data_IF_478524148973
#
_entry.id   IF_478524148973
#
_cell.length_a   1.000
_cell.length_b   1.000
_cell.length_c   1.000
_cell.angle_alpha   90.00
_cell.angle_beta   90.00
_cell.angle_gamma   90.00
#
_symmetry.space_group_name_H-M   'P 1'
#
loop_
_entity.id
_entity.type
_entity.pdbx_description
1 polymer ?
#
# COMPACT_ATOMS: atom_id res chain seq x y z
N UNK A 1 7.42 -18.32 8.59
CA UNK A 1 8.52 -18.59 6.60
C UNK A 1 8.97 -17.24 6.56
N UNK A 2 10.17 -17.07 6.92
CA UNK A 2 10.31 -15.64 6.11
C UNK A 2 11.13 -16.27 4.86
N UNK A 3 10.52 -16.13 3.83
CA UNK A 3 11.23 -15.82 2.28
C UNK A 3 11.56 -14.92 2.16
N UNK A 4 13.08 -14.89 1.84
CA UNK A 4 13.61 -12.98 1.64
C UNK A 4 13.06 -12.45 0.44
N UNK A 5 12.68 -11.34 0.29
CA UNK A 5 12.45 -10.81 -0.92
C UNK A 5 12.67 -11.18 -2.55
N UNK A 6 12.32 -11.50 -3.15
CA UNK A 6 13.01 -11.45 -4.61
C UNK A 6 13.57 -10.19 -5.02
N UNK A 7 15.05 -10.72 -5.36
CA UNK A 7 15.64 -9.15 -5.96
C UNK A 7 14.99 -8.62 -6.96
N UNK A 8 14.02 -9.60 -7.97
CA UNK A 8 13.89 -8.84 -9.33
C UNK A 8 12.43 -8.72 -9.08
N UNK A 9 11.97 -8.45 -8.13
CA UNK A 9 10.05 -7.92 -7.71
C UNK A 9 9.85 -6.63 -6.93
N UNK A 10 9.55 -5.42 -7.41
CA UNK A 10 9.48 -4.29 -6.57
C UNK A 10 8.44 -5.01 -5.62
N UNK A 11 8.72 -4.65 -4.22
CA UNK A 11 8.20 -4.77 -2.83
C UNK A 11 8.12 -3.12 -1.65
N UNK A 12 6.79 -3.21 -1.18
CA UNK A 12 6.29 -2.01 -0.27
C UNK A 12 5.87 -2.26 0.50
N UNK A 13 6.16 -2.10 1.78
CA UNK A 13 5.57 -2.38 2.75
C UNK A 13 4.75 -1.60 3.30
N UNK A 14 3.48 -1.59 3.28
CA UNK A 14 2.55 -0.80 3.90
C UNK A 14 2.54 -0.61 5.13
N UNK A 15 2.91 1.14 5.71
CA UNK A 15 3.14 1.06 6.74
C UNK A 15 1.99 2.19 7.60
N UNK A 16 1.84 2.01 8.96
CA UNK A 16 0.52 3.34 9.26
C UNK A 16 -0.07 1.88 10.67
N UNK A 17 -0.63 2.72 11.62
CA UNK A 17 -1.62 2.82 12.56
C UNK A 17 -2.76 1.66 12.56
N UNK A 18 -3.27 1.38 13.31
CA UNK A 18 -4.20 0.95 13.21
C UNK A 18 -5.72 1.40 13.08
N UNK A 19 -6.25 1.29 11.67
CA UNK A 19 -7.53 2.13 11.17
C UNK A 19 -6.86 3.59 10.72
N UNK A 20 -5.93 3.39 10.34
CA UNK A 20 -5.52 4.71 9.07
C UNK A 20 -5.90 3.68 7.58
N UNK A 21 -6.46 3.13 7.27
CA UNK A 21 -6.87 2.61 5.77
C UNK A 21 -5.92 1.96 5.22
N UNK A 22 -4.93 0.96 5.65
CA UNK A 22 -3.92 0.19 5.14
C UNK A 22 -4.92 -0.61 4.85
N UNK A 23 -5.79 -1.31 4.79
CA UNK A 23 -6.58 -2.37 4.24
C UNK A 23 -7.19 -1.52 3.55
N UNK A 24 -7.72 -0.71 3.21
CA UNK A 24 -8.52 -0.20 2.18
C UNK A 24 -7.11 0.53 1.09
N UNK A 25 -6.23 0.91 1.46
CA UNK A 25 -5.23 1.13 0.32
C UNK A 25 -4.79 -0.38 -0.43
N UNK A 26 -4.83 -1.50 0.19
CA UNK A 26 -4.11 -2.80 -0.01
C UNK A 26 -5.30 -3.19 -0.70
N UNK A 27 -6.65 -2.99 -0.85
CA UNK A 27 -7.74 -3.45 -1.37
C UNK A 27 -8.03 -2.74 -2.95
N UNK A 28 -7.67 -1.57 -3.16
CA UNK A 28 -7.45 -0.96 -3.32
C UNK A 28 -6.56 -0.84 -4.70
N UNK A 29 -5.25 -1.48 -4.30
CA UNK A 29 -4.07 -2.06 -4.82
C UNK A 29 -4.05 -3.02 -6.09
N UNK A 30 -4.94 -3.80 -5.21
CA UNK A 30 -5.06 -5.49 -5.29
C UNK A 30 -6.35 -5.85 -5.61
N UNK A 31 -7.00 -4.19 -6.18
CA UNK A 31 -8.87 -4.37 -7.02
C UNK A 31 -9.71 -5.79 -6.39
N UNK A 32 -9.53 -6.07 -4.97
CA UNK A 32 -10.66 -6.84 -4.18
C UNK A 32 -11.44 -6.13 -3.66
N UNK A 33 -12.58 -6.41 -4.54
CA UNK A 33 -13.86 -6.04 -4.57
C UNK A 33 -14.67 -6.22 -5.67
N UNK A 34 -14.13 -6.97 -6.82
CA UNK A 34 -15.04 -8.09 -7.73
C UNK A 34 -14.33 -9.33 -8.17
N UNK A 35 -15.19 -9.99 -7.98
CA UNK A 35 -14.40 -11.60 -8.88
C UNK A 35 -13.21 -11.63 -9.43
N UNK A 36 -12.39 -12.84 -8.77
CA UNK A 36 -11.26 -13.24 -9.15
C UNK A 36 -10.49 -12.93 -9.70
N UNK A 37 -9.74 -11.43 -10.14
CA UNK A 37 -8.85 -11.20 -10.77
C UNK A 37 -7.17 -10.35 -9.68
N UNK A 38 -7.41 -10.79 -8.44
CA UNK A 38 -5.99 -10.69 -8.51
C UNK A 38 -5.93 -11.92 -7.86
N UNK A 39 -4.91 -13.52 -7.41
CA UNK A 39 -5.05 -14.39 -7.09
C UNK A 39 -4.48 -13.79 -5.49
N UNK A 40 -4.65 -13.45 -4.45
CA UNK A 40 -4.70 -13.45 -3.67
C UNK A 40 -5.00 -14.21 -2.56
N UNK A 41 -3.75 -14.91 -1.96
CA UNK A 41 -3.89 -16.00 -0.98
C UNK A 41 -4.48 -15.54 0.27
N UNK A 42 -5.46 -15.68 0.90
CA UNK A 42 -5.87 -15.18 2.06
C UNK A 42 -5.62 -15.96 2.91
N UNK A 43 -5.25 -15.65 4.37
CA UNK A 43 -5.38 -15.86 5.44
C UNK A 43 -5.64 -15.07 6.52
N UNK A 44 -6.96 -14.62 6.77
CA UNK A 44 -7.37 -13.57 7.56
C UNK A 44 -7.53 -13.82 9.08
N UNK A 45 -6.36 -13.19 9.93
CA UNK A 45 -6.51 -13.09 11.09
C UNK A 45 -5.02 -11.45 11.71
N UNK A 46 -5.75 -11.28 12.86
CA UNK A 46 -4.79 -9.74 13.56
C UNK A 46 -3.77 -9.66 13.18
N UNK A 47 -3.00 -8.73 12.65
CA UNK A 47 -1.82 -8.11 12.13
C UNK A 47 -0.70 -8.26 13.38
N UNK A 48 -0.56 -9.54 13.48
CA UNK A 48 0.36 -10.26 14.42
C UNK A 48 1.53 -10.57 13.65
N UNK A 49 1.20 -10.57 12.38
CA UNK A 49 2.62 -10.94 11.37
C UNK A 49 2.60 -10.75 10.07
N UNK A 50 3.65 -10.01 9.75
CA UNK A 50 3.59 -9.39 8.53
C UNK A 50 2.96 -10.20 6.92
N UNK A 51 2.18 -9.50 5.99
CA UNK A 51 1.37 -10.78 5.25
C UNK A 51 1.71 -10.29 3.61
N UNK A 52 1.98 -10.66 2.72
CA UNK A 52 2.85 -10.83 1.35
C UNK A 52 1.41 -10.71 0.48
N UNK A 53 1.04 -9.37 0.20
CA UNK A 53 0.24 -9.30 -1.10
C UNK A 53 0.72 -9.07 -2.24
N UNK A 54 0.15 -10.31 -3.46
CA UNK A 54 1.09 -10.37 -5.04
C UNK A 54 -0.07 -10.16 -6.01
N UNK A 55 0.12 -9.12 -6.26
CA UNK A 55 -0.38 -8.57 -7.93
C UNK A 55 0.41 -9.81 -8.99
N UNK A 56 -0.11 -10.15 -9.33
CA UNK A 56 -0.09 -11.57 -10.84
C UNK A 56 -0.37 -11.51 -11.78
N UNK A 57 0.28 -11.56 -12.70
CA UNK A 57 -0.16 -11.84 -13.97
C UNK A 57 0.44 -12.46 -15.07
N UNK A 58 -0.25 -13.67 -15.56
CA UNK A 58 -0.33 -14.81 -16.29
C UNK A 58 0.69 -15.68 -15.38
N UNK A 59 0.67 -15.88 -14.24
CA UNK A 59 1.29 -16.55 -13.04
C UNK A 59 2.87 -15.97 -12.71
N UNK A 60 2.95 -14.71 -13.02
CA UNK A 60 4.29 -14.32 -13.03
C UNK A 60 4.21 -12.72 -11.78
N UNK A 61 4.87 -12.69 -10.69
CA UNK A 61 4.48 -12.06 -9.68
C UNK A 61 5.33 -10.57 -9.96
N UNK A 62 4.44 -9.89 -10.31
CA UNK A 62 4.98 -8.33 -10.85
C UNK A 62 4.62 -7.07 -9.59
N UNK A 63 4.36 -7.25 -8.86
CA UNK A 63 4.54 -6.49 -7.09
C UNK A 63 4.09 -6.76 -6.26
N UNK A 64 5.04 -6.56 -5.28
CA UNK A 64 4.34 -7.17 -3.88
C UNK A 64 4.26 -6.25 -2.86
N UNK A 65 3.01 -6.14 -1.98
CA UNK A 65 2.79 -5.41 -0.81
C UNK A 65 3.05 -6.34 0.21
N UNK A 66 3.19 -5.28 1.05
CA UNK A 66 3.73 -6.56 2.63
C UNK A 66 2.89 -5.43 3.86
N UNK A 67 1.56 -6.35 3.86
CA UNK A 67 0.86 -5.69 5.46
C UNK A 67 1.50 -6.16 6.39
N UNK A 68 2.51 -4.75 6.76
CA UNK A 68 2.78 -4.66 8.20
C UNK A 68 2.22 -4.59 9.63
N UNK A 69 2.54 -5.02 10.47
CA UNK A 69 1.88 -4.50 12.16
C UNK A 69 2.01 -2.81 12.10
N UNK A 70 1.10 -2.04 12.41
CA UNK A 70 1.77 -0.82 13.03
C UNK A 70 2.67 -0.38 14.01
N UNK A 71 3.47 0.64 14.32
CA UNK A 71 4.19 1.00 15.31
C UNK A 71 3.34 1.48 16.56
N UNK A 72 3.96 0.22 17.54
CA UNK A 72 3.38 0.24 18.59
C UNK A 72 4.06 0.93 20.16
N UNK A 73 5.26 1.34 19.88
CA UNK A 73 6.39 1.70 20.53
C UNK A 73 7.28 2.61 20.08
N UNK A 74 6.48 3.36 18.96
CA UNK A 74 7.39 4.31 18.16
C UNK A 74 8.53 5.40 19.10
N UNK A 75 8.15 6.19 20.05
CA UNK A 75 9.48 6.75 20.71
C UNK A 75 10.01 5.85 21.12
N UNK A 76 9.52 4.75 22.14
CA UNK A 76 11.00 3.96 22.95
C UNK A 76 11.63 3.06 21.47
N UNK A 77 11.09 2.95 20.66
CA UNK A 77 11.93 1.97 19.59
C UNK A 77 12.89 3.43 19.00
N UNK A 78 12.50 4.63 18.68
CA UNK A 78 13.56 5.81 18.42
C UNK A 78 14.62 6.08 18.87
N UNK A 79 14.13 6.02 20.28
CA UNK A 79 15.53 6.35 21.78
C UNK A 79 16.40 4.87 21.36
N UNK A 80 15.66 3.83 21.88
CA UNK A 80 16.37 2.57 21.68
C UNK A 80 17.27 2.26 20.44
N UNK A 81 16.98 2.30 19.67
CA UNK A 81 17.64 2.94 17.92
C UNK A 81 18.68 3.75 18.05
N UNK A 82 18.67 5.14 18.64
CA UNK A 82 19.66 5.95 18.97
C UNK A 82 20.57 5.92 19.63
N UNK A 83 20.75 4.98 20.76
CA UNK A 83 21.37 4.28 21.81
C UNK A 83 22.65 3.50 21.48
N UNK A 84 21.47 2.58 20.69
CA UNK A 84 22.36 1.50 19.76
C UNK A 84 23.58 2.00 19.00
N UNK A 85 22.69 3.22 18.37
CA UNK A 85 23.75 3.56 17.05
C UNK A 85 24.73 4.80 17.96
N UNK A 86 24.28 5.65 18.70
CA UNK A 86 25.36 6.45 19.75
C UNK A 86 25.17 8.19 19.07
N UNK A 87 26.37 8.82 18.85
CA UNK A 87 26.18 9.86 17.94
C UNK A 87 26.27 9.86 16.77
N UNK A 88 24.96 11.11 16.47
CA UNK A 88 24.68 10.64 14.51
C UNK A 88 23.46 10.65 14.66
N UNK A 89 23.11 10.14 13.35
CA UNK A 89 22.24 9.96 12.83
C UNK A 89 21.84 8.38 12.34
N UNK A 90 21.05 7.49 12.49
CA UNK A 90 21.00 6.07 12.89
C UNK A 90 21.20 6.06 11.52
N UNK A 91 21.75 4.46 11.13
CA UNK A 91 22.00 3.97 9.53
C UNK A 91 21.16 2.52 9.57
N UNK A 92 21.40 2.18 8.69
CA UNK A 92 20.64 0.53 8.53
C UNK A 92 21.08 -0.65 9.58
N UNK A 93 22.80 -0.85 9.97
CA UNK A 93 23.30 -1.56 11.05
C UNK A 93 22.66 -1.51 12.30
N UNK A 94 22.46 -0.06 12.69
CA UNK A 94 21.85 0.22 14.46
C UNK A 94 20.35 -0.19 13.93
N UNK A 95 19.44 0.21 12.98
CA UNK A 95 18.28 -0.86 12.40
C UNK A 95 18.38 -2.10 12.86
N UNK A 96 19.50 -2.92 11.88
CA UNK A 96 19.64 -4.27 11.93
C UNK A 96 19.94 -4.32 13.26
N UNK A 97 20.49 -4.16 14.50
CA UNK A 97 21.26 -4.38 15.71
C UNK A 97 20.19 -4.26 16.69
N UNK A 98 18.97 -3.10 16.25
CA UNK A 98 17.82 -3.13 17.18
C UNK A 98 17.05 -4.51 17.11
N UNK A 99 16.70 -4.98 15.45
CA UNK A 99 15.93 -5.80 15.21
C UNK A 99 16.50 -7.31 15.62
N UNK A 100 17.81 -7.27 15.96
CA UNK A 100 18.11 -8.57 16.23
C UNK A 100 18.25 -8.55 18.04
N UNK A 101 18.61 -7.57 18.56
CA UNK A 101 18.75 -7.49 20.02
C UNK A 101 17.27 -6.98 20.99
N UNK A 102 16.69 -6.22 20.24
CA UNK A 102 15.53 -5.58 20.93
C UNK A 102 14.74 -6.69 21.56
N UNK A 103 14.45 -6.19 22.90
CA UNK A 103 12.87 -7.87 23.62
C UNK A 103 11.70 -7.63 23.03
N UNK A 104 11.14 -8.38 23.35
CA UNK A 104 9.76 -8.67 22.92
C UNK A 104 8.54 -7.71 22.62
N UNK A 105 8.85 -6.96 23.31
CA UNK A 105 8.10 -5.58 24.05
C UNK A 105 8.20 -4.98 22.68
N UNK A 106 9.19 -4.71 21.78
CA UNK A 106 9.26 -4.48 20.46
C UNK A 106 9.02 -4.89 18.77
N UNK A 107 7.81 -6.34 19.64
CA UNK A 107 7.85 -7.18 18.35
C UNK A 107 6.85 -6.55 17.12
N UNK A 108 6.62 -5.27 17.00
CA UNK A 108 5.60 -4.78 16.07
C UNK A 108 6.64 -4.08 15.32
N UNK A 109 7.49 -3.39 16.36
CA UNK A 109 8.68 -2.40 15.23
C UNK A 109 9.69 -3.74 14.46
N UNK A 110 9.78 -4.82 14.92
CA UNK A 110 10.79 -5.48 14.46
C UNK A 110 10.60 -6.44 13.74
N UNK A 111 9.12 -6.46 13.63
CA UNK A 111 8.53 -7.06 12.25
C UNK A 111 8.44 -6.21 11.63
N UNK A 112 8.19 -4.95 11.63
CA UNK A 112 7.85 -3.80 10.41
C UNK A 112 9.03 -3.65 9.43
N UNK A 113 10.26 -3.30 10.52
CA UNK A 113 11.55 -2.93 10.36
C UNK A 113 12.19 -3.78 9.21
N UNK A 114 11.86 -5.30 9.30
CA UNK A 114 12.47 -6.52 8.79
C UNK A 114 12.14 -6.57 7.28
N UNK A 115 11.37 -5.91 6.53
CA UNK A 115 11.12 -6.40 5.23
C UNK A 115 11.74 -4.88 4.70
N UNK A 116 11.81 -3.62 5.51
CA UNK A 116 12.47 -2.67 5.12
C UNK A 116 14.37 -2.95 5.23
N UNK A 117 14.40 -3.47 5.89
CA UNK A 117 15.67 -4.18 6.05
C UNK A 117 15.75 -5.10 4.98
N UNK A 118 15.30 -6.15 4.44
CA UNK A 118 15.21 -6.32 3.07
C UNK A 118 15.08 -5.85 1.78
N UNK A 119 14.57 -4.71 1.64
CA UNK A 119 14.51 -4.07 0.43
C UNK A 119 13.49 -3.31 0.09
N UNK A 120 12.21 -3.45 1.24
CA UNK A 120 10.59 -3.03 0.32
C UNK A 120 10.74 -1.13 0.43
N UNK A 121 10.39 -0.71 -0.19
CA UNK A 121 9.91 0.56 0.11
C UNK A 121 8.70 0.97 0.94
N UNK A 122 8.35 1.89 1.46
CA UNK A 122 7.62 2.52 2.43
C UNK A 122 6.39 2.78 1.56
N UNK A 123 5.06 2.21 1.95
CA UNK A 123 3.64 3.35 1.74
C UNK A 123 3.27 3.29 3.29
N UNK A 124 3.81 4.78 3.32
CA UNK A 124 2.86 5.52 4.70
C UNK A 124 1.54 5.34 4.49
N UNK A 125 0.69 4.83 5.41
CA UNK A 125 -0.85 5.14 5.47
C UNK A 125 -1.04 5.86 6.44
N UNK A 126 -1.67 7.33 6.44
CA UNK A 126 -2.28 8.07 7.57
C UNK A 126 -3.83 8.87 7.36
N UNK A 127 -3.95 9.43 8.49
CA UNK A 127 -5.52 9.54 8.27
C UNK A 127 -5.60 10.95 9.46
N UNK A 128 -5.40 12.38 8.06
CA UNK A 128 -5.67 13.62 8.36
C UNK A 128 -6.35 14.13 8.86
N UNK A 129 -7.44 13.60 9.45
CA UNK A 129 -8.62 13.59 10.44
C UNK A 129 -7.84 13.55 12.16
N UNK A 130 -6.70 13.10 12.06
CA UNK A 130 -6.04 13.10 13.59
C UNK A 130 -4.99 13.89 13.84
N UNK A 131 -4.74 14.27 15.06
CA UNK A 131 -3.83 15.30 15.09
C UNK A 131 -2.67 14.37 15.29
N UNK A 132 -1.52 15.28 14.49
CA UNK A 132 -0.32 15.23 14.45
C UNK A 132 0.57 15.34 15.64
N UNK A 133 1.00 14.29 15.74
CA UNK A 133 1.52 13.93 17.74
C UNK A 133 3.01 13.68 17.19
N UNK A 134 3.68 13.27 18.21
CA UNK A 134 5.29 13.18 18.54
C UNK A 134 5.58 11.44 18.35
N UNK A 135 4.55 10.78 18.46
CA UNK A 135 4.58 8.89 18.00
C UNK A 135 4.98 9.08 16.51
N UNK A 136 3.63 9.70 15.91
CA UNK A 136 3.79 9.70 14.62
C UNK A 136 4.85 10.41 13.97
N UNK A 137 5.76 11.56 14.86
CA UNK A 137 7.36 12.32 14.46
C UNK A 137 8.22 10.82 14.78
N UNK A 138 8.27 10.31 15.76
CA UNK A 138 9.33 9.20 15.64
C UNK A 138 9.28 7.79 14.46
N UNK A 139 7.63 7.12 14.66
CA UNK A 139 7.40 6.85 13.26
C UNK A 139 8.37 7.31 11.91
N UNK A 140 8.20 8.51 11.43
CA UNK A 140 8.43 9.18 10.17
C UNK A 140 10.29 9.18 10.17
N UNK A 141 10.69 9.46 11.39
CA UNK A 141 12.47 9.40 11.27
C UNK A 141 12.81 7.65 11.26
N UNK A 142 12.07 6.92 11.89
CA UNK A 142 12.45 5.43 12.03
C UNK A 142 12.50 5.32 10.37
N UNK A 143 11.53 5.39 9.83
CA UNK A 143 11.40 4.92 8.62
C UNK A 143 12.32 5.66 7.66
N UNK A 144 12.88 7.08 7.91
CA UNK A 144 13.92 8.03 6.97
C UNK A 144 14.84 7.23 7.48
N UNK A 145 15.29 6.55 9.01
CA UNK A 145 16.84 5.87 8.38
C UNK A 145 16.92 4.93 8.03
N UNK A 146 15.64 3.88 7.33
CA UNK A 146 15.72 3.24 6.48
C UNK A 146 16.61 3.18 5.01
N UNK A 147 16.44 4.52 4.81
CA UNK A 147 16.81 4.97 3.45
C UNK A 147 16.27 4.49 2.27
N UNK A 148 14.99 3.66 2.33
CA UNK A 148 14.33 2.98 1.76
C UNK A 148 13.29 4.25 0.70
N UNK A 149 12.86 4.49 -0.53
CA UNK A 149 11.75 4.91 -1.06
C UNK A 149 10.54 4.95 -0.17
N UNK A 150 10.14 6.46 -0.12
CA UNK A 150 9.14 6.88 0.51
C UNK A 150 8.11 7.50 0.50
N UNK A 151 6.63 6.56 -0.26
CA UNK A 151 5.55 7.11 -0.20
C UNK A 151 4.77 7.70 0.77
N UNK A 152 4.12 8.49 1.40
CA UNK A 152 2.95 8.86 1.93
C UNK A 152 1.58 8.92 1.27
N UNK A 153 0.89 8.52 1.95
CA UNK A 153 -0.70 8.32 1.47
C UNK A 153 -1.72 9.28 2.89
N UNK A 154 -2.01 10.26 2.40
CA UNK A 154 -2.99 10.90 3.15
C UNK A 154 -4.24 9.92 3.23
N UNK A 155 -4.63 9.41 3.72
CA UNK A 155 -6.38 8.81 3.62
C UNK A 155 -7.36 9.94 4.20
N UNK A 156 -8.06 10.58 2.84
CA UNK A 156 -9.44 11.34 3.40
C UNK A 156 -10.03 10.64 4.00
N UNK A 157 -11.20 10.43 4.29
CA UNK A 157 -12.42 9.41 4.90
C UNK A 157 -13.19 11.06 4.70
N UNK A 158 -14.70 10.81 3.76
CA UNK A 158 -15.45 11.85 3.48
C UNK A 158 -16.03 12.49 4.90
N UNK A 159 -16.01 14.26 5.01
CA UNK A 159 -16.81 14.60 5.39
C UNK A 159 -15.55 15.65 6.71
N UNK A 160 -14.82 15.34 7.16
CA UNK A 160 -13.68 15.34 8.09
C UNK A 160 -12.28 16.13 6.84
N UNK A 161 -12.28 17.35 6.70
CA UNK A 161 -11.53 18.22 6.37
C UNK A 161 -10.38 18.52 7.94
N UNK A 162 -9.41 17.75 8.42
CA UNK A 162 -8.96 17.40 10.05
C UNK A 162 -8.38 18.61 9.95
N UNK A 163 -8.16 19.69 11.32
CA UNK A 163 -7.77 20.80 11.08
C UNK A 163 -6.16 21.08 10.56
N UNK A 164 -5.70 19.88 10.90
CA UNK A 164 -4.11 19.37 10.28
C UNK A 164 -3.54 18.88 8.97
N UNK A 165 -4.67 19.10 8.05
CA UNK A 165 -4.03 18.66 6.93
C UNK A 165 -3.19 18.89 6.58
N UNK A 166 -2.56 20.46 6.51
CA UNK A 166 -1.77 21.23 6.10
C UNK A 166 -0.32 21.17 7.11
N UNK A 167 -0.57 20.86 8.17
CA UNK A 167 0.44 20.35 8.88
C UNK A 167 0.87 18.86 8.22
N UNK A 168 0.19 18.53 8.18
CA UNK A 168 0.45 16.62 7.70
C UNK A 168 1.22 16.78 6.53
N UNK A 169 0.78 17.36 5.42
CA UNK A 169 1.12 17.41 4.05
C UNK A 169 2.90 18.76 4.26
N UNK A 170 2.77 19.16 5.12
CA UNK A 170 4.01 19.99 5.73
C UNK A 170 5.32 18.99 6.18
N UNK A 171 4.91 18.22 7.22
CA UNK A 171 5.81 17.57 7.68
C UNK A 171 5.97 16.42 7.16
N UNK A 172 5.52 15.74 6.33
CA UNK A 172 5.11 14.60 5.42
C UNK A 172 6.47 14.50 4.23
N UNK A 173 6.22 16.58 3.70
CA UNK A 173 7.00 16.98 2.44
C UNK A 173 8.36 17.14 3.11
N UNK A 174 8.63 17.01 4.35
CA UNK A 174 10.38 17.00 4.48
C UNK A 174 10.68 15.99 4.45
N UNK A 175 9.78 14.05 4.81
CA UNK A 175 10.31 13.01 5.37
C UNK A 175 10.20 12.30 4.02
N UNK A 176 9.70 12.24 3.16
CA UNK A 176 8.65 11.51 2.41
C UNK A 176 9.08 11.77 0.67
N UNK A 177 9.61 10.65 0.18
CA UNK A 177 9.91 11.16 -1.33
C UNK A 177 8.64 11.61 -2.21
N UNK A 178 7.39 11.04 -1.89
CA UNK A 178 6.59 11.61 -2.27
C UNK A 178 5.20 11.52 -1.65
N UNK A 179 4.23 12.73 -1.68
CA UNK A 179 2.81 12.90 -0.75
C UNK A 179 1.61 12.77 -1.81
N UNK A 180 0.76 11.51 -1.54
CA UNK A 180 -0.34 11.81 -2.32
C UNK A 180 -1.71 11.78 -1.52
N UNK A 181 -2.41 12.08 -1.73
CA UNK A 181 -4.28 12.38 -1.51
C UNK A 181 -4.19 10.59 -1.94
N UNK A 182 -5.19 9.86 -0.65
CA UNK A 182 -5.69 8.69 -1.06
C UNK A 182 -7.86 9.21 -0.74
N UNK A 183 -8.18 8.61 -1.60
CA UNK A 183 -9.69 8.27 -1.33
C UNK A 183 -10.42 7.16 -0.94
N UNK A 184 -10.32 5.86 -0.50
CA UNK A 184 -11.26 4.77 -0.09
C UNK A 184 -12.45 4.50 -0.90
N UNK A 185 -13.09 5.39 -1.19
CA UNK A 185 -14.81 5.36 -1.21
C UNK A 185 -14.65 5.51 -3.13
N UNK A 186 -13.64 5.80 -3.84
CA UNK A 186 -13.71 5.86 -4.91
C UNK A 186 -12.13 5.04 -5.41
N UNK A 187 -12.23 3.71 -4.89
CA UNK A 187 -11.31 2.32 -5.16
C UNK A 187 -11.87 1.70 -6.22
N UNK A 188 -11.86 2.16 -7.38
CA UNK A 188 -11.95 2.19 -8.61
C UNK A 188 -10.90 2.15 -8.97
N UNK A 189 -10.80 1.49 -10.80
CA UNK A 189 -9.69 1.31 -11.71
C UNK A 189 -8.35 2.94 -11.39
N UNK A 190 -8.96 3.91 -11.64
CA UNK A 190 -8.04 5.13 -11.45
C UNK A 190 -7.50 5.37 -10.25
N UNK A 191 -7.57 4.87 -9.39
CA UNK A 191 -7.09 5.19 -7.90
C UNK A 191 -6.14 4.05 -8.08
N UNK A 192 -6.39 2.94 -8.08
CA UNK A 192 -5.83 1.80 -8.11
C UNK A 192 -3.99 2.44 -9.44
N UNK A 193 -4.56 3.03 -10.71
CA UNK A 193 -3.65 3.52 -11.46
C UNK A 193 -2.96 4.33 -10.93
N UNK A 194 -3.47 5.75 -10.09
CA UNK A 194 -2.89 6.12 -9.51
C UNK A 194 -1.90 6.25 -8.88
N UNK A 195 -2.56 5.05 -7.72
CA UNK A 195 -1.15 4.24 -6.62
C UNK A 195 -0.23 4.16 -7.48
N UNK A 196 -0.18 3.41 -8.43
CA UNK A 196 0.59 2.54 -9.23
C UNK A 196 2.07 3.33 -10.18
N UNK A 197 1.26 4.48 -10.41
CA UNK A 197 2.00 5.17 -10.77
C UNK A 197 3.10 6.41 -9.73
N UNK A 198 2.31 6.66 -8.62
CA UNK A 198 2.76 7.32 -7.85
C UNK A 198 4.08 6.60 -7.03
N UNK A 199 3.79 4.81 -6.92
CA UNK A 199 5.01 4.17 -6.99
C UNK A 199 5.97 4.50 -7.76
N UNK A 200 6.02 4.41 -9.30
CA UNK A 200 6.70 4.24 -10.16
C UNK A 200 7.92 5.49 -10.88
N UNK A 201 6.86 6.86 -9.43
CA UNK A 201 7.99 7.99 -9.11
C UNK A 201 9.10 7.88 -8.43
N UNK A 202 8.74 7.09 -7.09
CA UNK A 202 9.72 6.54 -5.98
C UNK A 202 10.60 5.48 -6.07
N UNK A 203 10.44 4.76 -7.08
CA UNK A 203 11.32 3.15 -7.26
C UNK A 203 11.94 3.50 -8.81
N UNK A 204 13.56 3.53 -8.55
CA UNK A 204 14.17 3.83 -9.88
C UNK A 204 14.53 2.27 -10.19
N UNK A 205 15.17 1.17 -8.84
CA UNK A 205 15.88 0.12 -9.27
C UNK A 205 14.81 -0.91 -10.30
N UNK A 206 13.37 -0.79 -9.77
CA UNK A 206 12.28 -1.74 -10.13
C UNK A 206 11.62 -1.26 -11.52
N UNK A 207 12.00 0.04 -11.90
CA UNK A 207 11.01 1.17 -12.54
C UNK A 207 10.29 0.27 -13.84
N UNK A 208 10.98 -0.07 -14.46
CA UNK A 208 10.76 -1.34 -16.00
C UNK A 208 9.41 -2.38 -15.66
N UNK A 209 9.44 -3.27 -14.08
CA UNK A 209 8.67 -4.05 -13.69
C UNK A 209 7.32 -2.92 -13.41
N UNK A 210 7.24 -2.23 -13.04
CA UNK A 210 6.41 -0.89 -12.23
C UNK A 210 5.73 -0.68 -13.67
N UNK A 211 6.28 -0.36 -14.81
CA UNK A 211 5.93 -0.13 -16.14
C UNK A 211 4.87 -1.02 -16.77
N UNK A 212 5.99 -2.27 -16.78
CA UNK A 212 4.87 -3.58 -17.24
C UNK A 212 3.77 -3.69 -16.12
N UNK A 213 3.49 -3.43 -14.88
CA UNK A 213 2.79 -3.81 -13.86
C UNK A 213 1.01 -3.04 -14.73
N UNK A 214 1.70 -1.52 -14.97
CA UNK A 214 0.66 -0.88 -15.21
C UNK A 214 0.24 -0.51 -16.35
N UNK A 215 1.16 -0.79 -17.19
CA UNK A 215 0.39 -1.37 -18.62
C UNK A 215 -0.44 -2.89 -18.79
N UNK A 216 0.00 -3.73 -18.29
CA UNK A 216 -0.86 -4.89 -17.65
C UNK A 216 -2.03 -4.22 -17.01
N UNK A 217 -2.18 -3.53 -16.25
CA UNK A 217 -3.39 -3.21 -15.06
C UNK A 217 -4.17 -2.22 -16.38
N UNK A 218 -3.84 -1.48 -17.27
CA UNK A 218 -4.41 -0.51 -18.41
C UNK A 218 -5.09 -1.72 -19.35
N UNK A 219 -4.34 -2.51 -19.64
CA UNK A 219 -4.67 -3.41 -21.03
C UNK A 219 -5.86 -4.25 -20.08
N UNK A 220 -5.78 -4.99 -19.34
CA UNK A 220 -7.06 -5.62 -18.18
C UNK A 220 -8.16 -4.73 -18.55
N UNK A 221 -8.24 -3.79 -17.93
CA UNK A 221 -9.68 -2.85 -17.75
C UNK A 221 -9.99 -2.44 -19.17
N UNK A 222 -9.31 -2.31 -20.88
CA UNK A 222 -9.21 -1.92 -21.95
C UNK A 222 -9.96 -3.31 -21.81
N UNK A 223 -9.69 -4.25 -21.89
CA UNK A 223 -10.54 -5.63 -22.32
C UNK A 223 -11.68 -5.89 -21.75
N UNK A 224 -12.10 -5.52 -20.14
CA UNK A 224 -13.21 -5.66 -19.88
C UNK A 224 -14.09 -4.42 -19.93
N UNK A 225 -13.97 -3.59 -20.71
CA UNK A 225 -14.83 -2.20 -21.09
C UNK A 225 -15.14 -2.80 -22.29
N UNK A 226 -14.33 -3.55 -23.31
CA UNK A 226 -15.04 -4.04 -24.03
C UNK A 226 -16.35 -5.02 -24.35
N UNK A 227 -15.55 -6.21 -23.25
CA UNK A 227 -16.33 -7.14 -22.48
C UNK A 227 -17.99 -6.51 -21.96
N UNK A 228 -17.66 -5.55 -21.34
CA UNK A 228 -19.22 -4.79 -20.86
C UNK A 228 -19.74 -4.70 -21.87
N UNK A 229 -18.99 -3.67 -23.16
CA UNK A 229 -19.87 -3.16 -24.48
C UNK A 229 -20.39 -3.92 -25.19
N UNK A 230 -19.67 -5.31 -25.10
CA UNK A 230 -20.47 -6.15 -26.15
C UNK A 230 -21.24 -6.94 -25.66
N UNK A 231 -21.75 -7.11 -23.92
CA UNK A 231 -22.41 -7.31 -23.07
C UNK A 231 -23.60 -6.74 -23.78
N UNK A 232 -24.02 -5.31 -23.31
CA UNK A 232 -24.70 -4.55 -23.51
C UNK A 232 -25.18 -4.44 -24.72
N UNK A 233 -24.43 -4.35 -25.84
CA UNK A 233 -25.17 -4.46 -27.16
C UNK A 233 -25.75 -5.53 -27.68
N UNK A 234 -25.78 -7.29 -27.23
CA UNK A 234 -26.10 -8.06 -27.56
C UNK A 234 -26.95 -8.20 -27.04
N UNK A 235 -27.46 -7.41 -25.44
CA UNK A 235 -28.61 -7.48 -24.62
C UNK A 235 -29.90 -7.10 -25.42
N UNK A 236 -29.27 -5.29 -25.58
CA UNK A 236 -30.44 -4.51 -26.45
C UNK A 236 -30.68 -4.88 -27.95
N UNK A 237 -29.97 -5.54 -28.65
CA UNK A 237 -30.19 -6.23 -29.98
C UNK A 237 -31.48 -7.69 -29.32
N UNK A 238 -31.09 -8.26 -28.52
CA UNK A 238 -31.86 -9.15 -27.71
C UNK A 238 -33.88 -8.82 -27.65
N UNK A 239 -33.08 -7.62 -26.85
CA UNK A 239 -34.54 -7.08 -26.45
C UNK A 239 -35.33 -6.07 -27.63
N UNK A 240 -34.49 -6.01 -28.53
CA UNK A 240 -35.14 -5.03 -29.59
C UNK A 240 -35.73 -6.02 -30.60
N UNK A 241 -35.48 -7.27 -30.59
CA UNK A 241 -36.02 -8.09 -31.54
C UNK A 241 -36.93 -9.16 -31.09
N UNK A 242 -37.54 -9.12 -29.38
CA UNK A 242 -38.43 -9.67 -28.96
C UNK A 242 -39.82 -9.03 -29.31
N UNK A 243 -40.61 -10.03 -30.22
CA UNK A 243 -41.66 -9.90 -30.64
C UNK A 243 -42.78 -10.61 -29.69
N UNK A 244 -43.95 -9.89 -28.83
CA UNK A 244 -44.84 -10.75 -28.37
C UNK A 244 -46.52 -10.58 -29.19
N UNK A 245 -46.49 -12.01 -30.37
CA UNK A 245 -47.72 -12.15 -30.63
C UNK A 245 -49.23 -12.11 -29.74
N UNK A 246 -50.30 -11.49 -29.72
CA UNK A 246 -51.61 -11.93 -28.88
C UNK A 246 -52.53 -11.85 -29.68
N UNK A 247 -53.39 -13.40 -30.35
CA UNK A 247 -54.54 -13.62 -30.75
C UNK A 247 -55.75 -12.97 -30.26
N UNK A 248 -56.57 -12.00 -30.81
CA UNK A 248 -57.66 -11.50 -29.86
C UNK A 248 -59.14 -12.43 -30.56
N UNK A 249 -59.29 -12.58 -29.04
CA UNK A 249 -60.83 -13.55 -29.75
C UNK A 249 -62.15 -13.22 -29.54
#
# INVERSE_FOLDING_TARGET
MNHPLPKDVPAFAVVGRVNMGKSAVIATLLEIDDNELVRVSPTPGETTRCQPHRVVFGGRECVRFIDTPGFSRPIEAMRAIQQIHGAGTPGLEALRTFVAEAGEEFGDEKRLLVPLLEGAGVLYVVDPAKPLRDDFLAEMEILRWTGRPRLALLNRRENVSGPDEDAWKSRLGGAFNLVRTFDAHHARYDERLRLLKALLEIEETHRPMLEETIRLVENEWQGRREEVAEAIITFLETALCLRVNATLE
#
